data_IF_245133178419
#
_entry.id   IF_245133178419
#
_cell.length_a   1.000
_cell.length_b   1.000
_cell.length_c   1.000
_cell.angle_alpha   90.00
_cell.angle_beta   90.00
_cell.angle_gamma   90.00
#
_symmetry.space_group_name_H-M   'P 1'
#
loop_
_entity.id
_entity.type
_entity.pdbx_description
1 polymer ?
#
# COMPACT_ATOMS: atom_id res chain seq x y z
N UNK A 1 3.39 -13.78 5.16
CA UNK A 1 2.52 -12.76 4.08
C UNK A 1 2.62 -13.64 2.98
N UNK A 2 1.56 -13.18 2.21
CA UNK A 2 1.13 -14.26 0.87
C UNK A 2 1.81 -12.71 -0.22
N UNK A 3 1.90 -13.78 -0.86
CA UNK A 3 3.19 -13.05 -2.51
C UNK A 3 1.89 -11.97 -2.64
N UNK A 4 0.78 -11.91 -3.18
CA UNK A 4 -0.50 -10.91 -3.37
C UNK A 4 -0.10 -9.41 -2.17
N UNK A 5 0.34 -9.82 -1.06
CA UNK A 5 0.44 -8.71 0.05
C UNK A 5 2.12 -8.44 0.29
N UNK A 6 3.28 -9.33 -0.58
CA UNK A 6 4.57 -8.87 -0.77
C UNK A 6 3.98 -7.56 -2.41
N UNK A 7 3.37 -8.17 -3.09
CA UNK A 7 3.24 -7.30 -4.56
C UNK A 7 2.38 -6.00 -4.51
N UNK A 8 1.55 -6.00 -3.45
CA UNK A 8 0.40 -4.83 -2.76
C UNK A 8 1.35 -4.13 -1.92
N UNK A 9 1.88 -4.48 -1.14
CA UNK A 9 2.93 -3.80 -0.54
C UNK A 9 4.06 -2.72 -1.18
N UNK A 10 4.95 -3.73 -2.27
CA UNK A 10 5.95 -2.96 -2.94
C UNK A 10 5.73 -2.08 -4.20
N UNK A 11 4.52 -2.76 -4.71
CA UNK A 11 3.49 -1.72 -5.55
C UNK A 11 3.52 -0.08 -4.98
N UNK A 12 2.87 -0.38 -3.91
CA UNK A 12 2.25 0.82 -3.05
C UNK A 12 3.55 1.74 -2.46
N UNK A 13 4.42 0.91 -1.91
CA UNK A 13 5.81 1.67 -2.07
C UNK A 13 6.15 2.58 -3.25
N UNK A 14 6.78 2.18 -4.30
CA UNK A 14 7.32 2.56 -5.35
C UNK A 14 5.50 3.75 -5.76
N UNK A 15 5.02 3.77 -5.53
CA UNK A 15 3.74 4.92 -6.00
C UNK A 15 3.65 5.69 -4.79
N UNK A 16 4.02 5.40 -3.47
CA UNK A 16 4.48 6.58 -2.56
C UNK A 16 5.26 7.35 -2.38
N UNK A 17 6.41 6.79 -3.04
CA UNK A 17 8.04 7.41 -3.30
C UNK A 17 7.71 8.48 -4.10
N UNK A 18 7.15 8.67 -4.78
CA UNK A 18 6.81 10.06 -5.75
C UNK A 18 5.75 10.92 -5.84
N UNK A 19 5.02 10.26 -5.26
CA UNK A 19 3.34 10.87 -5.56
C UNK A 19 2.87 10.81 -3.81
N UNK A 20 2.23 12.03 -3.73
CA UNK A 20 1.42 12.05 -1.88
C UNK A 20 -0.26 12.00 -2.58
N UNK A 21 -0.83 10.97 -2.16
CA UNK A 21 -1.94 10.14 -3.10
C UNK A 21 -2.73 9.56 -2.09
N UNK A 22 -4.39 10.02 -2.51
CA UNK A 22 -5.41 9.13 -1.42
C UNK A 22 -4.98 7.53 -0.89
N UNK A 23 -5.76 7.17 -0.24
CA UNK A 23 -5.71 5.57 -0.02
C UNK A 23 -6.50 4.40 -1.28
N UNK A 24 -7.52 5.58 -1.75
CA UNK A 24 -8.50 5.84 -2.87
C UNK A 24 -7.35 5.30 -4.34
N UNK A 25 -6.72 6.28 -4.08
CA UNK A 25 -6.22 6.82 -5.53
C UNK A 25 -5.03 5.63 -5.20
N UNK A 26 -4.23 4.87 -4.25
CA UNK A 26 -3.16 4.21 -4.20
C UNK A 26 -4.17 2.77 -4.46
N UNK A 27 -5.29 2.25 -4.09
CA UNK A 27 -5.88 1.27 -4.78
C UNK A 27 -6.47 0.81 -5.93
N UNK A 28 -6.43 1.70 -6.33
CA UNK A 28 -6.81 2.26 -8.00
C UNK A 28 -5.47 1.83 -8.81
N UNK A 29 -4.32 2.49 -8.48
CA UNK A 29 -3.16 2.72 -9.05
C UNK A 29 -2.19 1.00 -9.01
N UNK A 30 -2.39 0.77 -7.66
CA UNK A 30 -1.79 -0.74 -7.13
C UNK A 30 -2.45 -2.02 -7.95
N UNK A 31 -3.85 -1.73 -8.59
CA UNK A 31 -4.71 -2.73 -9.50
C UNK A 31 -4.00 -2.51 -10.75
N UNK A 32 -4.03 -1.33 -11.27
CA UNK A 32 -3.44 -1.32 -12.44
C UNK A 32 -2.08 -1.43 -12.57
N UNK A 33 -1.09 -1.09 -11.59
CA UNK A 33 0.33 -1.97 -11.92
C UNK A 33 0.35 -3.32 -11.07
N UNK A 34 -0.76 -4.28 -11.21
CA UNK A 34 -0.30 -5.29 -10.40
C UNK A 34 -1.51 -6.37 -11.09
N UNK A 35 -1.59 -7.53 -11.16
CA UNK A 35 -2.49 -8.19 -11.67
C UNK A 35 -3.25 -8.60 -10.38
N UNK A 36 -3.43 -7.71 -9.38
CA UNK A 36 -4.49 -7.64 -8.16
C UNK A 36 -5.37 -6.90 -8.16
N UNK A 37 -6.46 -7.52 -8.16
CA UNK A 37 -8.49 -7.19 -8.27
C UNK A 37 -8.27 -5.87 -7.10
N UNK A 38 -8.99 -4.49 -7.46
CA UNK A 38 -9.34 -3.28 -6.70
C UNK A 38 -9.90 -3.97 -5.70
N UNK A 39 -10.94 -4.92 -5.18
CA UNK A 39 -11.29 -5.05 -3.90
C UNK A 39 -10.26 -5.89 -3.33
N UNK A 40 -9.75 -6.75 -3.78
CA UNK A 40 -8.33 -7.33 -3.11
C UNK A 40 -7.58 -6.33 -2.45
N UNK A 41 -7.14 -5.35 -3.27
CA UNK A 41 -5.86 -4.58 -3.30
C UNK A 41 -6.78 -3.95 -2.09
N UNK A 42 -7.52 -3.36 -1.79
CA UNK A 42 -8.80 -2.64 -0.54
C UNK A 42 -8.41 -3.34 0.60
N UNK A 43 -8.57 -4.53 0.50
CA UNK A 43 -8.58 -5.61 2.07
C UNK A 43 -7.00 -5.30 2.41
N UNK A 44 -5.97 -5.73 1.46
CA UNK A 44 -4.66 -5.80 1.57
C UNK A 44 -4.45 -4.36 2.20
N UNK A 45 -4.64 -3.11 1.44
CA UNK A 45 -4.48 -1.60 2.19
C UNK A 45 -4.96 -1.75 3.71
N UNK A 46 -6.07 -2.87 3.94
CA UNK A 46 -6.92 -1.99 5.31
C UNK A 46 -5.91 -2.73 6.20
N UNK A 47 -5.89 -4.00 5.62
CA UNK A 47 -5.10 -5.05 6.60
C UNK A 47 -3.71 -4.30 7.22
N UNK A 48 -3.27 -4.44 5.85
CA UNK A 48 -2.00 -3.11 5.98
C UNK A 48 -1.84 -1.71 7.17
N UNK A 49 -2.92 -1.34 6.67
CA UNK A 49 -3.42 -0.13 7.98
C UNK A 49 -3.46 -0.33 9.30
N UNK A 50 -4.20 -1.75 9.37
CA UNK A 50 -4.72 -2.42 10.94
C UNK A 50 -3.15 -2.89 11.30
N UNK A 51 -2.43 -3.37 10.55
CA UNK A 51 -0.85 -3.66 11.07
C UNK A 51 0.00 -2.61 11.32
N UNK A 52 -0.47 -1.33 11.09
CA UNK A 52 0.33 -0.57 11.48
C UNK A 52 1.71 -0.56 10.36
N UNK A 53 1.15 -0.49 9.15
CA UNK A 53 2.23 -0.69 8.11
C UNK A 53 1.69 0.70 6.91
N UNK A 54 0.52 0.90 6.98
CA UNK A 54 0.14 1.95 6.37
C UNK A 54 -0.89 2.93 7.55
N UNK A 55 -0.37 4.13 6.94
CA UNK A 55 -1.71 5.45 7.10
C UNK A 55 -2.05 6.01 6.70
N UNK A 56 -2.67 6.36 6.66
CA UNK A 56 -3.56 7.61 5.23
C UNK A 56 -5.48 7.70 6.15
N UNK A 57 -6.15 8.64 5.19
CA UNK A 57 -7.33 9.11 5.63
C UNK A 57 -8.50 8.04 4.99
N UNK A 58 -9.11 7.47 6.31
CA UNK A 58 -10.14 7.51 6.41
C UNK A 58 -11.32 7.95 5.72
N UNK A 59 -12.39 7.16 5.77
CA UNK A 59 -13.82 7.60 4.71
C UNK A 59 -14.25 8.90 5.79
N UNK A 60 -13.71 8.83 7.48
CA UNK A 60 -14.26 9.98 8.01
C UNK A 60 -13.41 11.25 7.72
N UNK A 61 -12.30 10.98 7.40
CA UNK A 61 -10.93 11.94 7.06
C UNK A 61 -10.95 12.22 6.02
N UNK A 62 -11.59 12.91 4.90
CA UNK A 62 -11.35 13.31 3.60
C UNK A 62 -10.54 14.47 3.35
N UNK A 63 -9.29 13.81 3.22
CA UNK A 63 -8.30 14.77 2.88
C UNK A 63 -6.48 14.32 3.74
N UNK A 64 -6.19 13.32 4.39
CA UNK A 64 -5.35 12.44 4.84
C UNK A 64 -4.69 11.40 3.83
N UNK A 65 -3.70 11.89 3.13
CA UNK A 65 -2.53 11.18 2.05
C UNK A 65 -2.52 9.90 3.02
N UNK A 66 -2.26 8.78 1.82
CA UNK A 66 -1.43 7.35 2.07
C UNK A 66 -0.29 7.60 2.10
N UNK A 67 0.20 6.67 3.64
CA UNK A 67 1.68 6.72 3.83
C UNK A 67 1.80 5.42 4.84
N UNK A 68 3.40 5.05 4.41
CA UNK A 68 3.92 3.76 5.10
C UNK A 68 4.70 4.66 5.67
N UNK A 69 4.71 3.70 6.62
CA UNK A 69 4.95 3.52 8.00
C UNK A 69 6.40 3.71 7.72
N UNK A 70 7.61 3.67 8.75
CA UNK A 70 9.13 3.37 9.10
C UNK A 70 9.42 1.69 8.65
N UNK A 71 8.07 0.90 9.75
CA UNK A 71 8.46 -0.55 9.67
C UNK A 71 7.89 -1.08 8.56
N UNK A 72 6.62 -0.23 7.64
CA UNK A 72 6.50 -0.88 6.44
C UNK A 72 7.49 -0.72 5.22
N UNK A 73 8.52 0.53 5.34
CA UNK A 73 9.42 0.61 4.34
C UNK A 73 10.85 -0.35 4.64
N UNK A 74 10.35 -0.66 5.68
CA UNK A 74 12.00 -1.51 5.77
C UNK A 74 11.55 -2.84 5.78
N UNK A 75 10.41 -3.47 5.75
CA UNK A 75 9.66 -4.34 5.00
C UNK A 75 9.54 -4.57 3.34
N UNK A 76 9.46 -3.62 2.62
CA UNK A 76 8.87 -3.60 1.60
C UNK A 76 10.37 -3.48 0.65
N UNK A 77 11.64 -2.79 1.21
CA UNK A 77 12.69 -2.79 0.89
C UNK A 77 13.51 -4.43 1.04
N UNK A 78 13.23 -5.06 2.13
CA UNK A 78 13.55 -6.44 2.60
C UNK A 78 13.24 -7.12 1.22
N UNK A 79 11.90 -7.18 0.84
CA UNK A 79 11.31 -7.59 -0.21
C UNK A 79 11.61 -7.23 -1.89
N UNK A 80 12.16 -6.40 -1.51
CA UNK A 80 12.64 -5.97 -2.86
C UNK A 80 14.22 -6.36 -3.30
N UNK A 81 14.96 -6.53 -2.69
CA UNK A 81 16.00 -7.34 -2.20
C UNK A 81 16.20 -9.10 -2.34
N UNK A 82 15.11 -9.75 -2.65
CA UNK A 82 15.58 -10.94 -2.35
C UNK A 82 14.77 -11.75 -4.02
N UNK A 83 15.45 -10.82 -4.87
CA UNK A 83 15.34 -11.32 -6.17
C UNK A 83 16.06 -10.31 -7.14
#
# INVERSE_FOLDING_TARGET
>A
MSDTQKTVLRTSRQLLKFRDISLTSLADLVSRRSEVPYSTVKWNLRSLKEMGLLTGGDMSCKGEHARLTHAAQMLADHLEKEY
#
